data_IF_786440442197
#
_entry.id   IF_786440442197
#
_cell.length_a   1.000
_cell.length_b   1.000
_cell.length_c   1.000
_cell.angle_alpha   90.00
_cell.angle_beta   90.00
_cell.angle_gamma   90.00
#
_symmetry.space_group_name_H-M   'P 1'
#
loop_
_entity.id
_entity.type
_entity.pdbx_description
1 polymer ?
#
# COMPACT_ATOMS: atom_id res chain seq x y z
N UNK A 1 4.00 3.39 -29.91
CA UNK A 1 3.31 4.69 -28.97
C UNK A 1 2.42 3.97 -28.71
N UNK A 2 1.70 2.93 -27.35
CA UNK A 2 0.53 2.91 -26.87
C UNK A 2 0.45 4.08 -25.86
N UNK A 3 -0.12 4.75 -25.90
CA UNK A 3 -1.04 5.93 -25.28
C UNK A 3 -1.75 5.25 -24.07
N UNK A 4 -1.22 4.76 -22.61
CA UNK A 4 -2.52 4.23 -21.95
C UNK A 4 -3.27 5.54 -21.26
N UNK A 5 -4.35 6.03 -21.87
CA UNK A 5 -5.09 7.01 -21.47
C UNK A 5 -5.86 6.23 -20.09
N UNK A 6 -5.96 5.28 -19.85
CA UNK A 6 -6.50 4.54 -18.71
C UNK A 6 -6.45 5.19 -17.05
N UNK A 7 -4.95 5.03 -17.23
CA UNK A 7 -4.42 4.88 -15.36
C UNK A 7 -5.18 6.01 -14.41
N UNK A 8 -5.45 7.20 -14.64
CA UNK A 8 -5.97 8.29 -14.00
C UNK A 8 -7.38 8.37 -13.64
N UNK A 9 -8.48 7.98 -14.35
CA UNK A 9 -9.85 7.60 -14.25
C UNK A 9 -10.11 6.44 -13.12
N UNK A 10 -9.24 5.59 -12.45
CA UNK A 10 -9.77 4.37 -11.79
C UNK A 10 -9.84 4.82 -10.48
N UNK A 11 -9.39 6.18 -9.78
CA UNK A 11 -9.27 6.84 -8.83
C UNK A 11 -10.58 7.91 -8.55
N UNK A 12 -11.27 8.39 -9.66
CA UNK A 12 -12.37 9.02 -9.37
C UNK A 12 -13.30 8.76 -8.62
N UNK A 13 -13.84 7.40 -8.51
CA UNK A 13 -14.75 6.89 -7.64
C UNK A 13 -13.81 6.21 -6.68
N UNK A 14 -14.34 6.54 -5.63
CA UNK A 14 -13.64 5.38 -4.07
C UNK A 14 -14.48 4.95 -3.15
N UNK A 15 -14.45 3.86 -2.84
CA UNK A 15 -13.41 2.88 -2.79
C UNK A 15 -13.74 2.28 -4.46
N UNK A 16 -13.15 1.76 -5.46
CA UNK A 16 -13.13 2.02 -6.56
C UNK A 16 -14.40 0.75 -6.64
N UNK A 17 -15.19 0.72 -7.90
CA UNK A 17 -16.18 -0.57 -8.33
C UNK A 17 -16.15 -0.96 -8.82
N UNK A 18 -16.63 -2.50 -8.19
CA UNK A 18 -16.13 -3.89 -7.93
C UNK A 18 -14.83 -4.09 -7.52
N UNK A 19 -13.91 -3.70 -6.33
CA UNK A 19 -13.40 -3.96 -5.39
C UNK A 19 -14.34 -4.13 -4.29
N UNK A 20 -13.12 -5.76 -4.03
CA UNK A 20 -13.82 -6.33 -2.72
C UNK A 20 -12.88 -5.69 -1.57
N UNK A 21 -13.69 -5.29 -0.17
CA UNK A 21 -13.02 -4.81 1.03
C UNK A 21 -11.96 -6.44 1.03
N UNK A 22 -10.66 -6.07 1.80
CA UNK A 22 -10.37 -6.73 2.92
C UNK A 22 -9.87 -6.65 4.11
N UNK A 23 -10.33 -7.62 4.64
CA UNK A 23 -10.46 -7.45 6.51
C UNK A 23 -8.53 -6.96 6.87
N UNK A 24 -8.07 -5.93 7.44
CA UNK A 24 -6.91 -6.56 7.97
C UNK A 24 -6.89 -6.42 9.36
N UNK A 25 -7.97 -6.61 9.60
CA UNK A 25 -7.84 -7.06 11.13
C UNK A 25 -6.81 -8.33 11.87
N UNK A 26 -5.38 -7.76 13.34
CA UNK A 26 -4.50 -8.62 13.16
C UNK A 26 -3.20 -8.88 11.97
N UNK A 27 -3.70 -7.78 11.16
CA UNK A 27 -2.83 -8.52 10.03
C UNK A 27 -1.24 -7.84 10.21
N UNK A 28 -1.22 -6.71 11.08
CA UNK A 28 0.28 -6.57 11.58
C UNK A 28 0.96 -7.86 13.03
N UNK A 29 0.03 -8.42 13.52
CA UNK A 29 0.72 -9.06 14.33
C UNK A 29 0.48 -10.24 13.25
N UNK A 30 -0.01 -11.03 13.06
CA UNK A 30 0.06 -11.99 11.75
C UNK A 30 1.83 -12.15 10.81
N UNK A 31 1.95 -10.89 10.39
CA UNK A 31 3.23 -9.89 9.99
C UNK A 31 3.99 -10.72 11.10
N UNK A 32 4.22 -10.21 12.21
CA UNK A 32 5.26 -10.30 13.13
C UNK A 32 5.36 -11.42 13.61
N UNK A 33 4.16 -12.66 13.39
CA UNK A 33 4.70 -13.71 13.77
C UNK A 33 5.48 -14.82 12.47
N UNK A 34 5.57 -14.06 11.51
CA UNK A 34 6.73 -14.83 10.10
C UNK A 34 7.34 -13.19 9.95
N UNK A 35 7.64 -12.77 10.89
CA UNK A 35 9.43 -12.11 10.79
C UNK A 35 8.92 -10.83 10.45
N UNK A 36 7.89 -10.31 10.04
CA UNK A 36 7.84 -8.48 9.68
C UNK A 36 7.39 -7.86 10.79
N UNK A 37 8.14 -7.49 11.62
CA UNK A 37 7.87 -6.88 12.79
C UNK A 37 7.99 -5.31 12.57
N UNK A 38 7.05 -4.93 11.97
CA UNK A 38 6.70 -3.24 11.62
C UNK A 38 6.61 -2.66 13.04
N UNK A 39 7.71 -1.13 13.15
CA UNK A 39 7.32 -0.24 13.72
C UNK A 39 5.95 0.53 14.10
N UNK A 40 5.32 1.10 14.86
CA UNK A 40 4.38 2.11 14.80
C UNK A 40 4.21 3.26 13.49
N UNK A 41 5.25 3.38 13.33
CA UNK A 41 5.64 4.68 12.23
C UNK A 41 5.46 4.12 11.03
N UNK A 42 5.48 2.52 10.45
CA UNK A 42 5.26 1.81 9.17
C UNK A 42 4.02 1.45 9.24
N UNK A 43 3.09 1.55 10.56
CA UNK A 43 1.96 0.73 10.26
C UNK A 43 0.78 1.54 10.04
N UNK A 44 1.19 1.96 8.47
CA UNK A 44 0.06 2.98 8.11
C UNK A 44 -1.15 2.62 7.27
N UNK A 45 -1.30 1.19 7.03
CA UNK A 45 -2.07 0.40 6.04
C UNK A 45 -3.23 0.86 7.29
N UNK A 46 -4.53 1.24 6.33
CA UNK A 46 -5.58 1.81 6.76
C UNK A 46 -6.93 1.01 6.30
N UNK A 47 -7.07 0.49 4.58
CA UNK A 47 -7.82 -0.90 4.34
C UNK A 47 -7.54 -0.55 2.88
N UNK A 48 -7.93 -1.67 2.71
CA UNK A 48 -7.23 -2.21 1.32
C UNK A 48 -8.48 -2.94 0.38
N UNK A 49 -8.86 -3.00 -0.72
CA UNK A 49 -9.64 -3.91 -1.48
C UNK A 49 -8.71 -4.77 -2.20
N UNK A 50 -9.48 -5.73 -3.42
CA UNK A 50 -9.01 -6.27 -4.42
C UNK A 50 -9.96 -6.08 -5.45
N UNK A 51 -9.30 -6.22 -6.79
CA UNK A 51 -9.78 -5.72 -7.74
C UNK A 51 -9.33 -6.68 -8.54
N UNK A 52 -10.07 -6.63 -10.03
CA UNK A 52 -9.31 -7.61 -11.37
C UNK A 52 -8.31 -7.51 -11.47
N UNK A 53 -7.24 -8.69 -10.76
CA UNK A 53 -5.72 -8.41 -10.44
C UNK A 53 -4.83 -6.89 -10.23
N UNK A 54 -6.00 -6.12 -9.58
CA UNK A 54 -5.27 -4.76 -8.86
C UNK A 54 -5.54 -5.16 -7.16
N UNK A 55 -4.97 -4.30 -6.55
CA UNK A 55 -5.04 -4.30 -5.15
C UNK A 55 -4.92 -2.48 -4.83
N UNK A 56 -6.40 -2.34 -4.26
CA UNK A 56 -6.28 -0.56 -3.60
C UNK A 56 -5.79 -0.73 -2.37
N UNK A 57 -5.64 0.50 -1.65
CA UNK A 57 -5.33 0.97 -0.52
C UNK A 57 -5.47 2.22 0.26
N UNK A 58 -6.00 2.76 1.42
CA UNK A 58 -5.97 3.69 2.25
C UNK A 58 -4.60 3.82 3.01
N UNK A 59 -3.42 4.42 2.69
CA UNK A 59 -2.60 4.55 3.32
C UNK A 59 -2.30 6.14 4.13
N UNK A 60 -1.72 6.05 5.41
CA UNK A 60 -1.92 7.36 6.42
C UNK A 60 -0.05 7.18 6.89
N UNK A 61 0.19 8.38 7.15
CA UNK A 61 1.39 8.38 7.98
C UNK A 61 1.10 8.72 9.60
N UNK A 62 1.33 7.67 10.24
CA UNK A 62 0.78 7.55 11.76
C UNK A 62 1.20 8.83 12.40
N UNK A 63 0.51 9.82 13.37
CA UNK A 63 1.17 10.38 14.39
C UNK A 63 2.08 9.89 15.13
N UNK A 64 3.18 10.75 15.19
CA UNK A 64 4.77 10.77 15.57
C UNK A 64 6.02 11.98 15.74
N UNK A 65 6.64 11.52 16.24
CA UNK A 65 8.02 12.68 15.92
C UNK A 65 8.76 11.90 14.44
N UNK A 66 8.14 11.20 13.48
CA UNK A 66 8.63 10.66 12.52
C UNK A 66 7.31 11.21 11.22
N UNK A 67 6.37 11.87 11.86
CA UNK A 67 5.58 11.91 10.91
C UNK A 67 5.78 13.85 9.97
N UNK A 68 7.11 14.12 9.79
CA UNK A 68 7.81 15.55 9.59
C UNK A 68 7.39 15.08 7.92
N UNK A 69 5.89 15.05 7.09
CA UNK A 69 5.99 14.72 5.87
C UNK A 69 6.17 15.84 5.05
N UNK A 70 6.25 17.14 5.74
CA UNK A 70 7.07 18.40 4.68
C UNK A 70 8.90 18.31 4.24
N UNK A 71 9.26 17.40 4.87
CA UNK A 71 10.41 17.04 5.19
C UNK A 71 10.85 16.25 3.59
N UNK A 72 9.35 15.30 3.04
CA UNK A 72 10.05 14.31 2.15
C UNK A 72 8.98 14.41 0.80
N UNK A 73 9.58 14.65 -0.33
CA UNK A 73 8.27 14.54 -1.73
C UNK A 73 7.62 13.78 -1.58
N UNK A 74 8.07 12.02 -1.01
CA UNK A 74 7.09 11.20 -0.48
C UNK A 74 7.58 10.80 0.69
N UNK A 75 6.88 10.52 1.66
CA UNK A 75 7.60 10.29 2.82
C UNK A 75 7.64 8.17 2.71
N UNK A 76 9.53 7.89 2.99
CA UNK A 76 9.38 6.33 3.24
C UNK A 76 8.42 5.69 3.66
N UNK A 77 8.16 6.10 4.92
CA UNK A 77 6.80 4.96 5.24
C UNK A 77 5.46 5.08 5.11
N UNK A 78 5.58 5.96 4.76
CA UNK A 78 3.94 6.10 3.29
C UNK A 78 4.04 5.14 2.03
N UNK A 79 5.38 5.53 1.83
CA UNK A 79 5.38 4.11 0.58
C UNK A 79 5.63 2.95 0.92
N UNK A 80 6.49 2.80 2.16
CA UNK A 80 6.27 1.53 2.49
C UNK A 80 5.11 0.51 2.77
N UNK A 81 4.12 1.52 3.49
CA UNK A 81 2.97 0.62 3.94
C UNK A 81 1.72 0.55 2.54
N UNK A 82 1.92 1.43 1.70
CA UNK A 82 0.97 1.09 0.16
C UNK A 82 2.20 -0.41 -0.12
N UNK A 83 3.07 -0.94 -0.19
CA UNK A 83 3.70 -2.06 -0.51
C UNK A 83 3.61 -3.01 0.73
N UNK A 84 3.56 -2.59 1.72
CA UNK A 84 2.65 -4.24 3.00
C UNK A 84 1.29 -4.95 1.82
N UNK A 85 0.68 -4.29 1.24
CA UNK A 85 -0.18 -4.86 0.42
C UNK A 85 0.14 -6.28 -0.60
N UNK A 86 1.72 -6.12 -0.89
CA UNK A 86 1.85 -7.23 -1.67
C UNK A 86 2.91 -8.35 -0.42
N UNK A 87 2.64 -8.04 0.90
CA UNK A 87 3.26 -9.19 2.31
C UNK A 87 1.88 -10.45 1.77
N UNK A 88 2.80 -11.55 2.24
CA UNK A 88 1.80 -12.82 2.85
C UNK A 88 0.53 -12.65 2.99
N UNK A 89 -0.76 -12.62 3.47
CA UNK A 89 -1.78 -12.60 4.15
C UNK A 89 -2.18 -11.27 4.32
N UNK A 90 -1.74 -10.26 3.82
CA UNK A 90 -2.35 -8.94 3.85
C UNK A 90 -3.60 -9.02 3.16
N UNK A 91 -3.41 -8.92 1.83
CA UNK A 91 -4.41 -8.31 0.68
C UNK A 91 -5.06 -10.15 0.34
N UNK A 92 -3.73 -11.17 -0.13
CA UNK A 92 -3.95 -12.26 -0.87
C UNK A 92 -3.59 -13.70 0.17
N UNK A 93 -4.09 -14.01 0.60
CA UNK A 93 -3.86 -15.44 1.42
C UNK A 93 -2.69 -16.09 1.14
N UNK A 94 -3.00 -16.37 -0.09
CA UNK A 94 -2.31 -17.57 -1.12
C UNK A 94 -0.68 -16.69 -1.48
N UNK A 95 -0.71 -15.66 -1.38
CA UNK A 95 0.24 -14.79 -2.01
C UNK A 95 1.78 -14.80 -1.02
N UNK A 96 2.60 -15.58 -2.01
CA UNK A 96 4.28 -15.64 -1.25
C UNK A 96 4.58 -14.39 -0.97
N UNK A 97 5.76 -14.16 -0.40
CA UNK A 97 6.44 -13.08 0.30
C UNK A 97 7.37 -12.38 -1.08
N UNK A 98 6.42 -11.08 -1.41
CA UNK A 98 7.45 -10.40 -2.67
C UNK A 98 8.05 -9.32 -2.03
N UNK A 99 9.21 -9.08 -2.43
CA UNK A 99 10.16 -7.93 -1.96
C UNK A 99 10.16 -7.11 -3.32
N UNK A 100 9.69 -5.71 -3.25
CA UNK A 100 10.44 -5.16 -4.62
C UNK A 100 11.35 -4.88 -4.54
N UNK A 101 11.90 -5.13 -5.78
CA UNK A 101 13.25 -5.30 -6.42
C UNK A 101 14.04 -4.09 -6.84
N UNK A 102 13.37 -3.16 -7.73
CA UNK A 102 13.98 -2.31 -8.47
C UNK A 102 12.77 -1.67 -9.18
N UNK A 103 12.88 0.06 -9.49
CA UNK A 103 11.89 0.78 -9.86
C UNK A 103 12.33 1.33 -11.16
N UNK A 104 11.74 1.85 -12.01
CA UNK A 104 11.87 2.59 -13.33
C UNK A 104 10.67 3.21 -13.89
N UNK A 105 11.39 4.25 -13.93
CA UNK A 105 10.06 5.50 -14.79
C UNK A 105 9.37 6.92 -13.70
N UNK A 106 9.76 6.38 -12.63
CA UNK A 106 9.02 6.62 -11.17
C UNK A 106 8.97 8.17 -11.80
N UNK A 107 7.63 8.94 -11.67
CA UNK A 107 7.19 10.68 -11.66
C UNK A 107 6.45 10.55 -10.39
N UNK A 108 6.98 11.88 -9.66
CA UNK A 108 6.15 12.67 -8.68
C UNK A 108 5.18 13.29 -9.20
N UNK A 109 4.27 13.52 -8.84
CA UNK A 109 2.97 14.43 -9.29
C UNK A 109 2.85 15.65 -8.37
N UNK A 110 2.84 16.87 -7.89
CA UNK A 110 2.70 17.58 -6.84
C UNK A 110 1.87 18.99 -6.96
#
# INVERSE_FOLDING_TARGET
TVEGEGEGEVLAVWPPAGAQEVPLEGAYERLAEIGYQYGPAFQGLRRAWRGEGEVFAEVVLPDGPNAQAARFLLHPALLDAALHTLLPGVVDPDRQALVPFGWEGVTIHA
#
